data_IF_342194979225
#
_entry.id   IF_342194979225
#
_cell.length_a   1.000
_cell.length_b   1.000
_cell.length_c   1.000
_cell.angle_alpha   90.00
_cell.angle_beta   90.00
_cell.angle_gamma   90.00
#
_symmetry.space_group_name_H-M   'P 1'
#
loop_
_entity.id
_entity.type
_entity.pdbx_description
1 polymer ?
#
# COMPACT_ATOMS: atom_id res chain seq x y z
N UNK A 1 5.97 -1.23 0.67
CA UNK A 1 6.86 -2.53 1.07
C UNK A 1 6.86 -2.78 2.67
N UNK A 2 7.31 -4.16 2.55
CA UNK A 2 7.26 -4.19 4.37
C UNK A 2 8.60 -3.53 4.65
N UNK A 3 8.44 -2.25 5.14
CA UNK A 3 9.57 -1.44 6.06
C UNK A 3 9.95 -0.12 5.04
N UNK A 4 10.07 -0.49 3.69
CA UNK A 4 10.45 0.46 2.90
C UNK A 4 8.96 1.26 2.12
N UNK A 5 9.68 2.21 1.43
CA UNK A 5 8.93 3.11 0.35
C UNK A 5 9.22 2.83 -1.45
N UNK A 6 8.24 2.50 -1.83
CA UNK A 6 8.64 2.21 -3.43
C UNK A 6 8.15 3.67 -4.06
N UNK A 7 8.77 4.39 -4.68
CA UNK A 7 8.22 5.31 -5.42
C UNK A 7 8.14 5.48 -6.76
N UNK A 8 7.23 5.62 -7.77
CA UNK A 8 7.45 5.85 -9.65
C UNK A 8 6.93 6.99 -9.80
N UNK A 9 8.12 7.48 -10.27
CA UNK A 9 7.09 8.58 -11.04
C UNK A 9 7.03 8.07 -12.93
N UNK A 10 5.70 8.31 -13.31
CA UNK A 10 5.39 7.57 -14.42
C UNK A 10 5.65 8.30 -15.55
N UNK A 11 5.43 9.61 -15.64
CA UNK A 11 6.02 10.67 -16.55
C UNK A 11 7.45 11.07 -16.75
N UNK A 12 8.45 10.95 -16.21
CA UNK A 12 9.84 10.71 -15.88
C UNK A 12 10.14 8.96 -16.39
N UNK A 13 9.78 8.40 -16.23
CA UNK A 13 10.09 6.55 -16.07
C UNK A 13 11.10 6.37 -15.49
N UNK A 14 11.06 6.82 -13.99
CA UNK A 14 11.75 6.07 -13.11
C UNK A 14 11.43 6.17 -11.88
N UNK A 15 11.82 5.32 -10.85
CA UNK A 15 11.66 5.06 -9.58
C UNK A 15 12.73 4.93 -8.68
N UNK A 16 11.83 4.90 -7.03
CA UNK A 16 13.25 5.57 -6.02
C UNK A 16 12.53 4.77 -4.74
N UNK A 17 13.63 4.44 -3.65
CA UNK A 17 13.34 4.11 -2.65
C UNK A 17 13.68 4.85 -1.38
N UNK A 18 12.77 5.21 -0.55
CA UNK A 18 12.94 6.09 0.53
C UNK A 18 13.60 7.32 -0.21
N UNK A 19 12.95 8.00 -0.92
CA UNK A 19 13.35 9.52 -1.45
C UNK A 19 12.49 9.62 -2.85
N UNK A 20 11.65 11.13 -2.45
CA UNK A 20 11.10 12.02 -3.63
C UNK A 20 11.65 13.18 -3.22
N UNK A 21 11.57 13.74 -4.63
CA UNK A 21 11.41 14.98 -4.61
C UNK A 21 10.56 15.45 -5.90
N UNK A 22 9.93 16.50 -5.73
CA UNK A 22 9.07 17.51 -6.41
C UNK A 22 9.48 19.05 -6.37
N UNK A 23 8.93 19.87 -7.55
CA UNK A 23 9.16 21.74 -6.96
C UNK A 23 8.11 22.00 -5.82
N UNK A 24 8.87 22.79 -5.35
CA UNK A 24 7.68 23.71 -4.39
C UNK A 24 7.12 24.44 -5.00
N UNK A 25 5.45 24.75 -3.73
CA UNK A 25 4.68 25.57 -4.71
C UNK A 25 3.85 24.79 -6.30
N UNK A 26 3.87 23.32 -5.84
CA UNK A 26 3.57 22.45 -7.67
C UNK A 26 2.56 22.10 -6.47
N UNK A 27 1.24 21.70 -7.37
CA UNK A 27 0.39 20.41 -6.97
C UNK A 27 1.55 19.03 -7.35
N UNK A 28 0.99 18.02 -6.01
CA UNK A 28 1.36 16.80 -5.93
C UNK A 28 0.85 15.88 -6.19
N UNK A 29 0.78 14.63 -6.83
CA UNK A 29 -0.75 14.07 -6.90
C UNK A 29 -0.06 12.69 -6.72
N UNK A 30 -0.62 12.34 -5.45
CA UNK A 30 0.25 10.74 -4.99
C UNK A 30 -1.11 9.91 -5.21
N UNK A 31 -0.52 8.83 -5.82
CA UNK A 31 -1.67 7.44 -5.95
C UNK A 31 -1.19 6.61 -5.03
N UNK A 32 -1.45 6.12 -4.21
CA UNK A 32 -0.77 5.32 -2.81
C UNK A 32 -1.32 3.88 -3.05
N UNK A 33 -0.61 2.86 -3.07
CA UNK A 33 -1.39 1.26 -2.49
C UNK A 33 -0.20 0.72 -1.58
N UNK A 34 -1.00 -0.49 -1.21
CA UNK A 34 0.39 -1.50 -0.66
C UNK A 34 0.39 -2.59 -1.35
N UNK A 35 1.49 -3.42 -1.25
CA UNK A 35 2.18 -4.84 -1.57
C UNK A 35 2.19 -5.81 -0.79
N UNK A 36 1.38 -5.66 0.66
CA UNK A 36 1.53 -6.43 1.74
C UNK A 36 0.91 -5.62 2.73
N UNK A 37 1.04 -5.50 4.02
CA UNK A 37 0.04 -5.00 4.90
C UNK A 37 -0.24 -3.73 4.82
N UNK A 38 -1.30 -3.40 5.57
CA UNK A 38 -2.05 -1.45 5.61
C UNK A 38 -0.77 -1.17 6.68
N UNK A 39 -0.68 0.13 5.91
CA UNK A 39 0.64 0.75 6.31
C UNK A 39 -0.45 2.39 6.51
N UNK A 40 0.50 3.62 6.71
CA UNK A 40 0.32 4.50 7.18
C UNK A 40 1.09 5.98 6.15
N UNK A 41 0.98 6.53 4.82
CA UNK A 41 1.58 7.27 4.50
C UNK A 41 1.72 8.65 5.35
N UNK A 42 2.83 9.61 6.15
CA UNK A 42 2.68 10.70 6.63
C UNK A 42 3.78 11.35 6.30
N UNK A 43 3.33 12.91 6.26
CA UNK A 43 4.47 13.84 5.88
C UNK A 43 4.25 14.77 7.61
N UNK A 44 4.50 15.03 8.36
CA UNK A 44 4.18 15.76 9.80
C UNK A 44 3.75 17.18 9.74
N UNK A 45 4.99 17.24 8.71
CA UNK A 45 5.04 19.03 8.38
C UNK A 45 4.54 19.60 7.59
N UNK A 46 3.83 18.71 6.34
CA UNK A 46 3.02 19.06 5.54
C UNK A 46 1.72 18.54 5.72
N UNK A 47 1.37 18.33 7.32
CA UNK A 47 0.00 17.57 7.35
C UNK A 47 -0.59 16.64 6.67
N UNK A 48 0.07 15.81 6.36
CA UNK A 48 -0.34 15.08 4.52
C UNK A 48 -0.68 13.64 4.85
N UNK A 49 -1.30 12.86 5.65
CA UNK A 49 -1.42 11.51 5.89
C UNK A 49 -2.44 10.78 4.90
N UNK A 50 -2.17 9.73 4.24
CA UNK A 50 -3.10 8.78 3.61
C UNK A 50 -2.75 6.99 3.93
N UNK A 51 -3.68 6.33 4.57
CA UNK A 51 -3.43 5.05 4.46
C UNK A 51 -3.19 4.22 3.08
N UNK A 52 -2.25 3.37 2.80
CA UNK A 52 -1.71 2.35 1.85
C UNK A 52 -2.44 1.12 2.26
N UNK A 53 -3.26 0.26 0.86
CA UNK A 53 -4.20 -0.69 1.09
C UNK A 53 -3.83 -1.46 -0.03
N UNK A 54 -3.65 -2.95 0.48
CA UNK A 54 -3.23 -4.22 -0.80
C UNK A 54 -4.21 -3.82 -1.64
N UNK A 55 -4.17 -4.28 -2.80
CA UNK A 55 -5.61 -4.10 -3.73
C UNK A 55 -6.50 -2.86 -4.33
N UNK A 56 -6.25 -1.75 -3.37
CA UNK A 56 -6.68 -0.26 -3.82
C UNK A 56 -5.81 0.77 -3.72
N UNK A 57 -6.45 1.90 -4.32
CA UNK A 57 -5.31 2.69 -5.12
C UNK A 57 -5.99 4.11 -4.08
N UNK A 58 -5.27 4.39 -3.20
CA UNK A 58 -5.83 6.13 -2.38
C UNK A 58 -5.00 6.94 -3.00
N UNK A 59 -5.36 8.74 -2.83
CA UNK A 59 -5.39 9.72 -3.34
C UNK A 59 -4.90 10.30 -2.18
N UNK A 60 -4.12 11.42 -2.40
CA UNK A 60 -3.74 12.62 -1.69
C UNK A 60 -2.91 13.41 -2.88
N UNK A 61 -3.31 14.73 -2.31
CA UNK A 61 -3.38 15.91 -2.96
C UNK A 61 -2.27 16.59 -1.89
N UNK A 62 -1.26 17.07 -2.28
CA UNK A 62 -0.31 18.25 -1.86
C UNK A 62 0.40 19.11 -2.38
N UNK A 63 0.61 20.47 -1.31
CA UNK A 63 1.45 21.19 -2.18
C UNK A 63 2.48 21.68 -0.90
N UNK A 64 4.08 21.79 -0.84
CA UNK A 64 4.77 21.88 -0.16
C UNK A 64 4.83 23.75 -0.57
N UNK A 65 4.41 24.72 0.53
CA UNK A 65 4.52 25.78 0.47
C UNK A 65 6.24 26.93 0.09
N UNK A 66 7.33 25.84 0.94
CA UNK A 66 8.51 25.98 0.89
C UNK A 66 9.62 24.93 -0.21
N UNK A 67 10.76 25.20 -0.09
CA UNK A 67 11.65 24.82 -0.58
C UNK A 67 12.42 24.15 0.76
N UNK A 68 12.50 23.02 0.80
CA UNK A 68 13.37 22.05 1.68
C UNK A 68 13.12 20.46 1.94
N UNK A 69 13.79 19.84 2.95
CA UNK A 69 13.52 18.40 3.09
C UNK A 69 12.64 17.93 4.39
N UNK A 70 11.61 17.50 3.75
CA UNK A 70 10.60 16.96 4.77
C UNK A 70 10.57 15.67 5.29
N UNK A 71 10.71 15.43 6.55
CA UNK A 71 10.45 13.72 7.10
C UNK A 71 8.88 12.88 6.71
N UNK A 72 9.16 12.03 6.19
CA UNK A 72 8.32 11.03 5.89
C UNK A 72 8.62 9.82 6.85
N UNK A 73 7.06 9.13 6.93
CA UNK A 73 7.37 8.70 8.48
C UNK A 73 5.89 7.30 8.07
N UNK A 74 6.06 5.68 8.16
CA UNK A 74 5.29 5.59 8.46
C UNK A 74 4.47 5.74 9.57
N UNK A 75 3.42 5.86 9.52
CA UNK A 75 2.08 6.07 11.13
C UNK A 75 1.63 4.79 12.19
N UNK A 76 1.47 3.67 11.40
CA UNK A 76 0.70 2.47 11.40
C UNK A 76 1.75 1.16 11.50
N UNK A 77 1.97 0.46 12.84
CA UNK A 77 2.77 -0.30 12.82
C UNK A 77 2.55 -1.12 12.17
N UNK A 78 3.32 -2.09 11.54
CA UNK A 78 2.85 -2.68 10.21
C UNK A 78 4.36 -4.19 10.41
N UNK A 79 5.13 -4.28 11.61
CA UNK A 79 5.97 -5.64 12.09
C UNK A 79 6.92 -4.86 12.39
N UNK A 80 8.72 -5.36 12.40
CA UNK A 80 9.91 -5.42 13.07
C UNK A 80 10.38 -3.91 12.34
N UNK A 81 10.76 -3.97 11.32
CA UNK A 81 11.14 -2.53 10.71
C UNK A 81 10.14 -1.23 10.79
N UNK A 82 8.85 -1.63 11.15
CA UNK A 82 8.23 -0.40 11.29
C UNK A 82 9.35 1.29 11.43
N UNK A 83 9.78 1.03 12.96
CA UNK A 83 10.24 2.24 13.14
C UNK A 83 11.63 2.91 11.97
N UNK A 84 11.63 1.88 11.36
CA UNK A 84 13.18 1.87 10.22
C UNK A 84 12.07 3.15 8.64
N UNK A 85 11.18 2.73 8.94
CA UNK A 85 10.06 2.81 7.54
C UNK A 85 9.87 4.44 7.02
N UNK A 86 11.10 4.96 6.89
CA UNK A 86 10.73 6.39 6.66
C UNK A 86 11.57 6.57 5.57
N UNK A 87 11.12 7.95 5.01
CA UNK A 87 11.74 8.84 3.49
C UNK A 87 11.63 9.80 3.44
N UNK A 88 12.61 10.58 2.65
CA UNK A 88 12.71 12.04 2.70
C UNK A 88 11.84 12.27 1.39
N UNK A 89 11.27 13.68 1.89
CA UNK A 89 10.40 14.67 0.61
C UNK A 89 11.19 15.54 0.30
N UNK A 90 11.80 15.77 -0.74
CA UNK A 90 12.31 17.20 -1.43
C UNK A 90 11.84 17.80 -2.04
N UNK A 91 11.05 19.25 -0.93
CA UNK A 91 10.74 20.42 -2.15
C UNK A 91 11.56 21.02 -2.77
N UNK A 92 12.35 20.94 -3.53
CA UNK A 92 12.99 22.17 -4.61
C UNK A 92 12.67 23.34 -4.84
N UNK A 93 13.50 24.23 -5.36
CA UNK A 93 13.25 25.57 -5.26
C UNK A 93 13.05 26.00 -6.18
N UNK A 94 12.77 25.46 -7.24
CA UNK A 94 12.57 25.51 -8.59
C UNK A 94 12.31 24.25 -9.66
N UNK A 95 11.83 24.21 -10.55
CA UNK A 95 11.76 22.91 -11.61
C UNK A 95 13.12 22.41 -11.99
N UNK A 96 13.96 23.66 -12.28
CA UNK A 96 15.90 23.21 -12.75
C UNK A 96 15.39 22.24 -12.08
N UNK A 97 16.06 22.54 -10.37
CA UNK A 97 16.36 21.61 -9.81
C UNK A 97 16.02 20.42 -9.53
N UNK A 98 14.89 20.31 -9.82
CA UNK A 98 13.63 18.94 -9.67
C UNK A 98 14.35 18.44 -11.01
N UNK A 99 14.66 18.59 -11.68
CA UNK A 99 15.44 18.28 -13.47
C UNK A 99 16.01 17.62 -12.89
N UNK A 100 17.21 18.49 -12.58
CA UNK A 100 18.43 17.80 -12.19
C UNK A 100 18.31 16.44 -11.14
N UNK A 101 17.68 16.24 -10.21
CA UNK A 101 16.69 15.55 -9.03
C UNK A 101 17.12 14.36 -10.21
N UNK A 102 15.95 14.60 -11.10
CA UNK A 102 15.90 13.13 -12.24
C UNK A 102 16.65 12.86 -12.86
N UNK A 103 17.72 13.70 -13.59
CA UNK A 103 18.83 13.35 -13.89
C UNK A 103 19.70 12.72 -13.30
N UNK A 104 19.79 12.65 -12.28
CA UNK A 104 20.74 11.93 -11.32
C UNK A 104 20.29 10.26 -11.18
N UNK A 105 18.85 10.75 -11.32
CA UNK A 105 18.20 9.08 -10.94
C UNK A 105 18.06 8.32 -12.17
N UNK A 106 17.65 8.83 -13.48
CA UNK A 106 18.16 8.42 -14.42
C UNK A 106 19.63 8.03 -14.90
N UNK A 107 20.71 8.24 -14.14
CA UNK A 107 22.21 7.80 -14.47
C UNK A 107 22.35 6.06 -13.70
N UNK A 108 21.34 6.29 -12.77
CA UNK A 108 21.30 4.96 -12.05
C UNK A 108 21.44 3.64 -13.01
N UNK A 109 22.53 2.58 -12.65
CA UNK A 109 22.98 1.62 -13.18
C UNK A 109 21.54 0.57 -12.85
N UNK A 110 20.32 0.62 -12.18
CA UNK A 110 19.89 -0.15 -11.57
C UNK A 110 18.08 0.39 -12.29
N UNK A 111 17.47 -0.77 -12.83
CA UNK A 111 16.66 -0.81 -13.25
C UNK A 111 15.26 -1.86 -12.76
N UNK A 112 14.14 -1.25 -13.14
CA UNK A 112 12.80 -1.57 -12.21
C UNK A 112 11.75 -2.17 -13.49
N UNK A 113 12.49 -3.01 -14.60
CA UNK A 113 11.70 -3.57 -15.23
C UNK A 113 11.17 -4.73 -15.95
N UNK A 114 10.96 -4.95 -14.82
CA UNK A 114 9.69 -6.44 -14.88
C UNK A 114 9.55 -6.90 -13.18
N UNK A 115 8.61 -7.77 -13.34
CA UNK A 115 8.05 -8.01 -11.96
C UNK A 115 8.88 -8.73 -10.87
N UNK A 116 9.90 -9.85 -11.62
CA UNK A 116 10.67 -10.36 -10.79
C UNK A 116 11.75 -9.37 -10.26
N UNK A 117 12.26 -8.35 -11.26
CA UNK A 117 13.05 -6.81 -9.80
C UNK A 117 12.10 -6.47 -9.14
N UNK A 118 11.12 -6.26 -9.42
CA UNK A 118 9.77 -5.61 -8.21
C UNK A 118 10.11 -6.82 -6.85
N UNK A 119 9.81 -8.07 -7.30
CA UNK A 119 9.57 -8.87 -6.23
C UNK A 119 10.47 -9.35 -5.85
N UNK A 120 11.86 -9.37 -5.91
CA UNK A 120 12.90 -8.97 -5.35
C UNK A 120 13.31 -7.80 -4.42
N UNK A 121 13.25 -6.61 -4.53
CA UNK A 121 12.90 -5.61 -3.90
C UNK A 121 11.93 -5.76 -3.01
N UNK A 122 10.43 -6.10 -2.99
CA UNK A 122 9.31 -6.47 -2.73
C UNK A 122 9.94 -6.84 -1.41
N UNK A 123 10.90 -8.09 -1.58
CA UNK A 123 11.13 -8.70 -0.26
C UNK A 123 11.79 -8.27 0.96
N UNK A 124 11.01 -8.40 2.02
CA UNK A 124 11.04 -8.16 3.39
C UNK A 124 12.38 -7.58 4.01
N UNK A 125 12.98 -6.07 4.03
CA UNK A 125 14.12 -5.16 4.57
C UNK A 125 13.63 -4.32 5.34
N UNK A 126 14.95 -4.07 6.26
CA UNK A 126 14.91 -2.93 7.37
C UNK A 126 15.65 -1.44 6.81
N UNK A 127 15.51 -0.76 7.20
CA UNK A 127 16.46 0.99 7.32
C UNK A 127 17.09 0.74 5.90
N UNK A 128 16.67 0.16 4.73
CA UNK A 128 16.50 0.49 2.98
C UNK A 128 17.34 2.22 3.23
N UNK A 129 18.39 1.90 2.82
CA UNK A 129 18.72 3.43 2.28
C UNK A 129 18.15 3.86 1.23
N UNK A 130 18.65 4.84 0.61
CA UNK A 130 17.78 5.63 -0.69
C UNK A 130 19.21 4.80 -2.11
N UNK A 131 17.70 4.53 -2.88
CA UNK A 131 18.19 4.03 -4.45
C UNK A 131 17.10 4.54 -5.22
N UNK A 132 18.25 4.37 -6.24
CA UNK A 132 17.11 5.08 -7.77
C UNK A 132 17.51 3.74 -8.94
N UNK A 133 15.74 4.23 -9.50
CA UNK A 133 16.01 3.51 -10.93
C UNK A 133 16.09 3.98 -12.00
N UNK A 134 16.24 4.19 -12.92
CA UNK A 134 16.74 4.64 -14.15
C UNK A 134 15.72 4.59 -15.07
N UNK A 135 15.02 2.84 -14.93
CA UNK A 135 14.01 2.69 -15.92
C UNK A 135 12.72 1.62 -14.95
N UNK A 136 11.56 2.31 -15.47
CA UNK A 136 10.22 1.27 -14.91
C UNK A 136 9.53 0.75 -15.76
N UNK A 137 9.05 -0.18 -15.47
CA UNK A 137 8.02 -1.35 -16.21
C UNK A 137 6.66 -0.13 -16.55
N UNK A 138 6.25 0.14 -17.53
CA UNK A 138 5.35 0.99 -17.88
C UNK A 138 3.96 -0.23 -16.81
N UNK A 139 3.01 0.65 -16.35
CA UNK A 139 1.80 0.12 -15.75
C UNK A 139 2.26 -0.96 -14.50
N UNK A 140 3.72 -0.72 -14.23
CA UNK A 140 3.97 -1.40 -12.92
C UNK A 140 3.07 -1.23 -11.48
N UNK A 141 2.59 0.34 -11.41
CA UNK A 141 1.82 -0.02 -10.18
C UNK A 141 0.66 -0.36 -10.25
N UNK A 142 -0.57 -0.47 -11.51
CA UNK A 142 -1.10 -1.22 -11.44
C UNK A 142 -1.25 -2.95 -11.42
N UNK A 143 -0.28 -3.66 -12.23
CA UNK A 143 0.24 -4.68 -11.62
C UNK A 143 0.22 -5.15 -10.39
N UNK A 144 0.79 -4.16 -10.02
CA UNK A 144 0.86 -4.63 -8.47
C UNK A 144 -0.52 -4.53 -7.99
N UNK A 145 -1.36 -3.50 -7.46
CA UNK A 145 -2.92 -3.63 -7.19
C UNK A 145 -3.25 -4.85 -8.05
N UNK A 146 -3.35 -5.39 -9.29
CA UNK A 146 -3.77 -6.27 -9.87
C UNK A 146 -3.62 -7.62 -9.28
N UNK A 147 -2.43 -8.02 -8.60
CA UNK A 147 -1.88 -9.16 -7.76
C UNK A 147 -3.09 -9.36 -6.33
N UNK A 148 -3.59 -8.43 -6.03
CA UNK A 148 -4.78 -8.66 -5.10
C UNK A 148 -6.44 -8.53 -5.57
N UNK A 149 -6.24 -8.04 -6.80
CA UNK A 149 -7.72 -8.17 -6.94
C UNK A 149 -7.94 -9.46 -7.76
N UNK A 150 -7.12 -10.14 -7.82
CA UNK A 150 -6.87 -11.61 -8.78
C UNK A 150 -7.80 -12.52 -7.94
N UNK A 151 -7.13 -12.19 -6.52
CA UNK A 151 -7.46 -13.92 -5.52
C UNK A 151 -8.68 -12.65 -5.15
N UNK A 152 -9.44 -11.80 -4.91
CA UNK A 152 -10.57 -11.12 -4.95
C UNK A 152 -11.63 -12.08 -5.44
N UNK A 153 -11.32 -12.47 -6.71
CA UNK A 153 -12.35 -13.72 -7.80
C UNK A 153 -12.35 -15.07 -7.00
N UNK A 154 -11.56 -15.36 -6.32
CA UNK A 154 -11.78 -16.99 -6.03
C UNK A 154 -12.46 -16.94 -4.66
N UNK A 155 -12.96 -16.54 -4.30
CA UNK A 155 -14.12 -16.54 -3.45
C UNK A 155 -15.72 -15.47 -3.42
N UNK A 156 -15.71 -16.77 -4.43
CA UNK A 156 -17.29 -16.77 -5.44
C UNK A 156 -17.88 -18.16 -4.19
N UNK A 157 -18.70 -17.55 -3.41
CA UNK A 157 -19.59 -18.05 -2.63
C UNK A 157 -20.87 -19.45 -3.37
N UNK A 158 -20.06 -20.27 -4.24
CA UNK A 158 -20.85 -21.33 -4.18
C UNK A 158 -20.75 -22.14 -3.33
N UNK A 159 -21.35 -22.38 -2.16
CA UNK A 159 -21.42 -23.84 -1.16
C UNK A 159 -22.86 -23.33 -1.75
N UNK A 160 -23.26 -24.68 -2.13
CA UNK A 160 -24.82 -25.38 -2.60
C UNK A 160 -25.01 -25.38 -1.18
N UNK A 161 -26.31 -25.01 -0.85
CA UNK A 161 -27.70 -25.02 0.32
C UNK A 161 -27.31 -26.29 0.63
N UNK A 162 -26.96 -26.73 1.54
CA UNK A 162 -27.39 -28.42 2.63
C UNK A 162 -28.78 -28.82 2.60
N UNK A 163 -29.25 -29.46 1.68
CA UNK A 163 -30.33 -29.99 1.91
C UNK A 163 -31.71 -30.03 3.59
N UNK A 164 -32.34 -29.40 3.29
CA UNK A 164 -33.53 -30.14 4.97
C UNK A 164 -33.93 -31.19 3.83
N UNK A 165 -33.38 -31.91 5.26
CA UNK A 165 -34.36 -33.78 4.66
C UNK A 165 -35.73 -33.50 6.21
N UNK A 166 -37.23 -33.16 5.77
CA UNK A 166 -37.78 -33.64 6.85
C UNK A 166 -38.02 -34.55 7.49
N UNK A 167 -38.27 -34.97 8.49
CA UNK A 167 -38.71 -36.05 9.58
C UNK A 167 -39.82 -35.97 10.01
N UNK A 168 -41.13 -36.25 9.80
CA UNK A 168 -41.90 -36.05 10.69
C UNK A 168 -42.24 -37.30 11.16
N UNK A 169 -43.00 -37.41 12.58
CA UNK A 169 -43.68 -38.13 13.03
C UNK A 169 -43.82 -39.61 13.86
N UNK A 170 -43.85 -39.49 15.41
CA UNK A 170 -45.08 -40.49 15.92
C UNK A 170 -44.76 -40.16 17.56
N UNK A 171 -45.57 -39.42 18.05
CA UNK A 171 -46.82 -40.03 18.33
C UNK A 171 -46.64 -40.61 20.01
N UNK A 172 -47.36 -40.11 21.22
CA UNK A 172 -47.97 -41.12 22.02
C UNK A 172 -47.67 -40.73 23.42
N UNK A 173 -48.57 -40.54 24.75
CA UNK A 173 -48.55 -41.14 25.93
C UNK A 173 -47.53 -40.66 27.23
N UNK A 174 -48.19 -40.02 27.80
CA UNK A 174 -49.48 -39.75 28.74
C UNK A 174 -49.51 -38.48 29.87
N UNK A 175 -50.27 -37.87 30.11
CA UNK A 175 -50.51 -36.88 31.64
C UNK A 175 -51.09 -37.62 32.70
N UNK A 176 -50.62 -37.45 34.07
CA UNK A 176 -50.99 -37.68 34.81
C UNK A 176 -50.67 -36.12 36.09
N UNK A 177 -51.79 -35.27 36.14
CA UNK A 177 -51.52 -34.61 37.60
C UNK A 177 -51.75 -35.59 39.20
N UNK A 178 -51.41 -34.63 40.11
CA UNK A 178 -52.10 -35.00 41.18
C UNK A 178 -51.31 -34.07 42.35
N UNK A 179 -52.14 -32.42 42.16
CA UNK A 179 -52.03 -31.77 43.78
C UNK A 179 -52.15 -32.72 45.03
N UNK A 180 -51.40 -31.98 46.11
CA UNK A 180 -52.40 -32.27 47.57
C UNK A 180 -51.40 -32.30 49.01
N UNK A 181 -51.91 -31.07 49.59
CA UNK A 181 -51.08 -30.99 50.51
C UNK A 181 -51.01 -31.87 51.94
N UNK A 182 -49.49 -31.94 52.41
CA UNK A 182 -49.74 -31.57 54.40
C UNK A 182 -48.63 -31.04 54.39
#
# INVERSE_FOLDING_TARGET
MDWKWFFIYPEQGIATVNEIAFPANTPVYFKVTSNSVMNSFFIPRLGSQIYAMAGMQTRLHLIANEPGTYDGISASYSGPGFSGMKFKAIATPDRAAFDQWVAKAKQSPNTMSDMAAFEKLAAPSEYNQVEYFSNVKPDLFADVINKFMAHGKSMDMTQPEGEHSAHEGMEGMDMSHAESAH
#
